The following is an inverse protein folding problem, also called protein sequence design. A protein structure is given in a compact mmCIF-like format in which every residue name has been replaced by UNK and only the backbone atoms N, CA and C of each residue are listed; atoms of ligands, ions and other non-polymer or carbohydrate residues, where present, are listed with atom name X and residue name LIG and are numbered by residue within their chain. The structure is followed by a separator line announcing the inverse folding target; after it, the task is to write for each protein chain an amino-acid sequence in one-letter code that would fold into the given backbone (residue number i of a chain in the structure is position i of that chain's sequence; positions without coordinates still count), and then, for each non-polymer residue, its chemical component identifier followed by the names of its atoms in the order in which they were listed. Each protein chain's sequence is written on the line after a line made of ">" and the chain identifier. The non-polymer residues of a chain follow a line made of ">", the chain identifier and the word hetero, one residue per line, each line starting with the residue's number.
data_IF_411750904313
#
_entry.id   IF_411750904313
#
_cell.length_a   1.000
_cell.length_b   1.000
_cell.length_c   1.000
_cell.angle_alpha   90.00
_cell.angle_beta   90.00
_cell.angle_gamma   90.00
#
_symmetry.space_group_name_H-M   'P 1'
#
loop_
_entity.id
_entity.type
_entity.pdbx_description
1 polymer ?
#
# COMPACT_ATOMS: atom_id res chain seq x y z
N UNK A 1 17.32 38.56 17.06
CA UNK A 1 15.94 37.97 16.17
C UNK A 1 16.41 36.46 16.52
N UNK A 2 15.62 35.70 17.04
CA UNK A 2 15.86 34.20 17.17
C UNK A 2 15.74 33.13 16.08
N UNK A 3 16.20 32.22 15.70
CA UNK A 3 15.74 31.64 14.39
C UNK A 3 15.03 30.49 15.11
N UNK A 4 14.10 30.43 14.06
CA UNK A 4 12.87 29.63 14.43
C UNK A 4 13.08 28.50 13.54
N UNK A 5 13.82 27.18 14.39
CA UNK A 5 14.03 26.35 13.76
C UNK A 5 12.86 25.49 13.64
N UNK A 6 12.18 25.43 12.42
CA UNK A 6 10.69 24.38 12.12
C UNK A 6 11.20 22.88 12.78
N UNK A 7 11.33 22.28 13.32
CA UNK A 7 10.93 20.92 13.52
C UNK A 7 10.72 20.10 12.31
N UNK A 8 11.55 19.11 11.42
CA UNK A 8 10.89 18.58 10.86
C UNK A 8 9.89 18.12 11.01
N UNK A 9 8.66 18.25 10.16
CA UNK A 9 7.59 17.44 10.72
C UNK A 9 7.19 15.76 10.05
N UNK A 10 6.77 15.37 11.25
CA UNK A 10 7.31 13.61 11.30
C UNK A 10 5.73 13.31 10.41
N UNK A 11 6.18 12.25 9.23
CA UNK A 11 5.50 11.74 8.65
C UNK A 11 4.48 11.19 9.72
N UNK A 12 2.78 11.16 8.89
CA UNK A 12 1.85 10.73 9.49
C UNK A 12 1.83 9.26 9.02
N UNK A 13 1.13 8.39 9.74
CA UNK A 13 1.04 6.84 9.28
C UNK A 13 0.27 6.59 8.08
N UNK A 14 -0.60 7.28 7.34
CA UNK A 14 -1.36 7.14 6.91
C UNK A 14 -0.02 8.24 5.12
N UNK A 15 0.28 8.99 5.38
CA UNK A 15 1.49 9.14 4.32
C UNK A 15 2.92 8.36 4.47
N UNK A 16 3.25 7.67 5.14
CA UNK A 16 4.44 6.58 5.04
C UNK A 16 3.45 5.57 4.68
N UNK A 17 2.22 5.01 5.17
CA UNK A 17 1.84 3.75 4.01
C UNK A 17 1.66 3.86 2.42
N UNK A 18 1.23 5.74 2.27
CA UNK A 18 0.94 5.76 0.85
C UNK A 18 2.62 5.84 0.25
N UNK A 19 3.75 6.35 1.23
CA UNK A 19 4.81 6.63 0.25
C UNK A 19 5.39 4.90 -0.15
N UNK A 20 5.39 3.96 0.92
CA UNK A 20 5.63 2.40 0.43
C UNK A 20 4.82 1.78 -0.45
N UNK A 21 3.63 1.93 -0.42
CA UNK A 21 2.79 1.44 -1.40
C UNK A 21 3.12 1.92 -3.07
N UNK A 22 3.15 3.31 -2.86
CA UNK A 22 3.93 3.50 -4.38
C UNK A 22 5.23 2.68 -4.70
N UNK A 23 6.05 3.16 -3.32
CA UNK A 23 7.56 2.60 -3.82
C UNK A 23 7.58 1.09 -4.24
N UNK A 24 6.77 0.14 -3.53
CA UNK A 24 6.36 -1.31 -3.64
C UNK A 24 6.07 -1.52 -5.08
N UNK A 25 4.93 -0.58 -5.33
CA UNK A 25 4.03 -0.80 -6.61
C UNK A 25 5.25 -0.15 -7.98
N UNK A 26 6.19 0.92 -7.75
CA UNK A 26 7.30 1.12 -8.85
C UNK A 26 8.10 -0.29 -8.79
N UNK A 27 8.68 -0.68 -7.98
CA UNK A 27 9.41 -1.55 -7.90
C UNK A 27 9.07 -3.05 -8.50
N UNK A 28 8.05 -3.41 -8.32
CA UNK A 28 7.15 -4.72 -8.97
C UNK A 28 7.06 -3.97 -10.40
N UNK A 29 6.59 -2.71 -10.87
CA UNK A 29 7.04 -2.52 -12.06
C UNK A 29 8.30 -2.73 -12.94
N UNK A 30 8.96 -2.17 -12.22
CA UNK A 30 10.75 -2.19 -12.55
C UNK A 30 10.91 -3.55 -12.73
N UNK A 31 10.44 -4.51 -12.18
CA UNK A 31 11.21 -6.10 -12.13
C UNK A 31 10.13 -6.31 -13.39
N UNK A 32 8.73 -6.20 -13.48
CA UNK A 32 8.09 -6.73 -14.83
C UNK A 32 8.58 -6.38 -16.50
N UNK A 33 8.85 -5.13 -16.12
CA UNK A 33 9.86 -4.08 -17.44
C UNK A 33 11.19 -5.19 -17.76
N UNK A 34 11.98 -5.47 -16.52
CA UNK A 34 13.36 -6.32 -16.66
C UNK A 34 12.59 -8.05 -17.49
N UNK A 35 11.54 -7.53 -17.19
CA UNK A 35 11.25 -9.71 -17.60
C UNK A 35 10.45 -9.61 -19.22
N UNK A 36 10.75 -8.06 -19.81
CA UNK A 36 10.13 -8.09 -21.22
C UNK A 36 8.54 -7.72 -20.81
N UNK A 37 7.77 -7.17 -20.17
CA UNK A 37 6.73 -7.21 -19.76
C UNK A 37 6.34 -5.51 -20.18
N UNK A 38 5.51 -5.07 -21.20
CA UNK A 38 5.43 -3.63 -21.46
C UNK A 38 4.13 -3.22 -20.88
N UNK A 39 5.04 -2.71 -19.98
CA UNK A 39 3.82 -1.67 -18.72
C UNK A 39 3.40 -0.99 -19.23
N UNK A 40 3.45 -0.30 -20.31
CA UNK A 40 3.23 1.08 -21.36
C UNK A 40 1.72 0.62 -21.60
N UNK A 41 1.71 -0.46 -22.12
CA UNK A 41 0.27 -1.35 -22.21
C UNK A 41 -1.02 -0.64 -22.09
N UNK A 42 -1.61 -0.08 -22.46
CA UNK A 42 -3.24 -0.06 -21.60
C UNK A 42 -3.83 -0.93 -20.93
N UNK A 43 -3.97 -1.94 -21.52
CA UNK A 43 -4.44 -3.35 -20.75
C UNK A 43 -3.61 -3.64 -19.27
N UNK A 44 -2.51 -3.31 -19.38
CA UNK A 44 -1.47 -3.53 -18.41
C UNK A 44 -1.66 -2.67 -17.43
N UNK A 45 -1.82 -1.28 -17.42
CA UNK A 45 -2.08 -0.39 -16.62
C UNK A 45 -3.64 -0.31 -16.05
N UNK A 46 -4.41 -1.11 -16.81
CA UNK A 46 -5.36 -1.65 -16.19
C UNK A 46 -5.72 -2.37 -15.38
N UNK A 47 -4.64 -3.41 -15.41
CA UNK A 47 -4.99 -4.95 -14.79
C UNK A 47 -3.43 -4.47 -13.37
N UNK A 48 -2.69 -3.46 -13.68
CA UNK A 48 -2.43 -3.25 -12.11
C UNK A 48 -2.53 -2.61 -11.06
N UNK A 49 -3.08 -1.38 -11.91
CA UNK A 49 -4.38 -0.30 -11.18
C UNK A 49 -4.99 -1.37 -10.05
N UNK A 50 -5.34 -2.37 -10.21
CA UNK A 50 -6.12 -3.60 -9.25
C UNK A 50 -4.72 -4.39 -8.40
N UNK A 51 -3.74 -4.33 -8.90
CA UNK A 51 -2.87 -5.03 -7.97
C UNK A 51 -2.42 -4.08 -7.17
N UNK A 52 -1.80 -2.24 -7.46
CA UNK A 52 -1.56 -1.27 -7.11
C UNK A 52 -2.77 -1.03 -5.70
N UNK A 53 -3.91 -1.38 -6.00
CA UNK A 53 -5.20 -1.35 -4.98
C UNK A 53 -5.00 -2.34 -3.78
N UNK A 54 -4.67 -3.80 -4.49
CA UNK A 54 -4.27 -4.45 -3.08
C UNK A 54 -3.55 -3.86 -2.30
N UNK A 55 -2.48 -3.92 -2.81
CA UNK A 55 -0.97 -3.70 -2.07
C UNK A 55 -1.26 -1.97 -1.20
N UNK A 56 -1.77 -1.36 -1.82
CA UNK A 56 -2.09 -0.14 -0.69
C UNK A 56 -2.91 -0.65 0.31
N UNK A 57 -4.26 -1.48 0.26
CA UNK A 57 -5.02 -2.24 1.36
C UNK A 57 -4.46 -3.15 2.26
N UNK A 58 -3.46 -3.74 1.72
CA UNK A 58 -2.18 -4.65 2.59
C UNK A 58 -1.78 -3.74 3.71
N UNK A 59 -0.84 -2.75 3.05
CA UNK A 59 0.00 -1.98 3.70
C UNK A 59 -0.74 -1.19 4.43
N UNK A 60 -1.92 -0.41 4.12
CA UNK A 60 -2.80 0.49 5.10
C UNK A 60 -2.86 -0.65 6.20
N UNK A 61 -3.87 -1.83 5.97
CA UNK A 61 -3.78 -2.54 7.06
C UNK A 61 -3.09 -3.18 7.78
N UNK A 62 -1.79 -3.15 7.77
CA UNK A 62 -0.67 -3.35 8.43
C UNK A 62 0.08 -2.13 9.33
N UNK A 63 -0.29 -1.18 8.42
CA UNK A 63 0.15 -0.05 9.62
C UNK A 63 -1.05 0.49 10.03
N UNK A 64 -2.18 -0.14 10.38
CA UNK A 64 -3.23 0.24 10.90
C UNK A 64 -3.73 1.52 10.44
N UNK A 65 -3.91 1.98 9.07
CA UNK A 65 -4.58 2.86 8.52
C UNK A 65 -5.99 2.61 7.92
N UNK A 66 -6.85 3.67 8.86
CA UNK A 66 -8.48 3.02 8.03
C UNK A 66 -8.41 3.26 6.67
N UNK A 67 -8.77 2.11 5.96
CA UNK A 67 -8.94 1.47 4.01
C UNK A 67 -9.94 1.10 4.47
N UNK A 68 -11.36 1.87 3.67
CA UNK A 68 -12.54 1.10 3.46
C UNK A 68 -12.78 -0.65 2.75
N UNK A 69 -11.67 -0.75 1.50
CA UNK A 69 -11.67 -2.18 1.58
C UNK A 69 -11.12 -3.30 2.16
N UNK A 70 -9.93 -2.61 3.55
CA UNK A 70 -9.17 -3.36 4.31
C UNK A 70 -10.63 -3.96 5.17
N UNK A 71 -11.91 -2.88 5.49
CA UNK A 71 -12.93 -3.30 6.62
C UNK A 71 -13.77 -3.98 5.78
N UNK A 72 -14.19 -3.85 4.56
CA UNK A 72 -15.01 -4.61 3.52
C UNK A 72 -14.47 -6.34 3.82
N UNK A 73 -12.82 -6.39 3.20
CA UNK A 73 -12.53 -7.55 3.05
C UNK A 73 -12.33 -8.27 4.87
N UNK A 74 -12.32 -7.66 5.92
CA UNK A 74 -12.36 -8.04 7.42
C UNK A 74 -13.66 -8.86 7.52
N UNK A 75 -14.92 -8.52 6.90
CA UNK A 75 -15.97 -9.17 6.91
C UNK A 75 -16.10 -10.30 6.19
N UNK A 76 -15.00 -10.86 5.48
CA UNK A 76 -15.24 -12.50 4.98
C UNK A 76 -14.45 -13.14 5.19
N UNK A 77 -13.13 -12.53 6.50
CA UNK A 77 -12.43 -13.32 7.18
C UNK A 77 -13.13 -14.63 7.70
N UNK A 78 -12.18 -15.81 7.47
CA UNK A 78 -13.17 -17.35 7.80
C UNK A 78 -13.07 -16.89 9.33
N UNK A 79 -14.04 -16.98 10.46
CA UNK A 79 -14.01 -17.22 11.47
C UNK A 79 -12.82 -18.08 12.52
N UNK A 80 -12.48 -19.16 11.38
CA UNK A 80 -11.15 -19.85 11.43
C UNK A 80 -9.69 -19.59 12.37
N UNK A 81 -9.49 -18.43 12.00
CA UNK A 81 -8.49 -17.36 12.07
C UNK A 81 -8.58 -16.82 13.56
N UNK A 82 -9.68 -16.76 14.55
CA UNK A 82 -9.43 -16.39 15.58
C UNK A 82 -9.23 -17.16 16.95
N UNK A 83 -8.82 -18.22 16.66
CA UNK A 83 -8.68 -19.33 17.66
C UNK A 83 -7.28 -19.83 17.22
N UNK A 84 -5.67 -18.98 17.66
CA UNK A 84 -4.78 -19.58 18.14
C UNK A 84 -3.95 -18.32 18.77
N UNK A 85 -4.48 -17.42 19.96
CA UNK A 85 -3.52 -16.99 20.79
C UNK A 85 -4.07 -17.28 22.39
N UNK A 86 -3.11 -17.88 22.67
CA UNK A 86 -3.61 -18.72 24.35
C UNK A 86 -3.79 -17.22 25.19
#
# INVERSE_FOLDING_TARGET
>A
MGIVLDFPKQKTRAQQSKELGDAISLELVYILENHGIKTSSSEFVYNMAWVVKFIEVLIDSEMGVPNDLSRHIQQFKPQEFYEKTT
#
